data_IF_820951768515
#
_entry.id   IF_820951768515
#
_cell.length_a   1.000
_cell.length_b   1.000
_cell.length_c   1.000
_cell.angle_alpha   90.00
_cell.angle_beta   90.00
_cell.angle_gamma   90.00
#
_symmetry.space_group_name_H-M   'P 1'
#
loop_
_entity.id
_entity.type
_entity.pdbx_description
1 polymer ?
#
# COMPACT_ATOMS: atom_id res chain seq x y z
N UNK A 1 -3.56 -44.55 -17.93
CA UNK A 1 -3.23 -43.94 -17.39
C UNK A 1 -2.48 -43.14 -17.92
N UNK A 2 -2.56 -41.57 -18.26
CA UNK A 2 -1.73 -40.27 -19.29
C UNK A 2 -1.07 -40.02 -18.24
N UNK A 3 -0.12 -39.02 -18.29
CA UNK A 3 0.31 -37.90 -17.21
C UNK A 3 -0.28 -36.90 -17.51
N UNK A 4 -0.57 -36.04 -16.53
CA UNK A 4 -1.30 -34.61 -16.12
C UNK A 4 -0.54 -33.69 -17.30
N UNK A 5 -0.93 -32.64 -18.14
CA UNK A 5 -0.51 -31.79 -18.89
C UNK A 5 0.39 -31.14 -18.09
N UNK A 6 1.38 -30.70 -18.09
CA UNK A 6 2.61 -29.50 -17.13
C UNK A 6 1.40 -28.33 -17.56
N UNK A 7 0.60 -27.20 -16.85
CA UNK A 7 0.14 -25.71 -16.94
C UNK A 7 1.58 -25.05 -17.44
N UNK A 8 1.94 -24.48 -18.21
CA UNK A 8 3.02 -23.48 -18.51
C UNK A 8 2.47 -22.57 -17.48
N UNK A 9 3.51 -21.85 -16.17
CA UNK A 9 3.21 -21.11 -15.87
C UNK A 9 3.59 -19.67 -16.85
N UNK A 10 2.60 -18.92 -17.10
CA UNK A 10 2.52 -17.65 -18.12
C UNK A 10 3.92 -17.13 -17.23
N UNK A 11 4.97 -16.98 -17.53
CA UNK A 11 5.74 -16.07 -17.07
C UNK A 11 5.55 -14.58 -17.90
N UNK A 12 4.56 -14.18 -16.92
CA UNK A 12 4.65 -12.58 -17.33
C UNK A 12 5.84 -11.71 -16.62
N UNK A 13 6.55 -11.00 -17.23
CA UNK A 13 7.47 -10.27 -16.95
C UNK A 13 7.50 -9.76 -15.79
N UNK A 14 6.77 -9.32 -14.85
CA UNK A 14 5.89 -8.37 -13.63
C UNK A 14 6.73 -9.03 -12.11
N UNK A 15 7.47 -9.97 -12.76
CA UNK A 15 7.71 -11.15 -11.29
C UNK A 15 8.92 -10.91 -10.66
N UNK A 16 9.95 -9.69 -11.15
CA UNK A 16 11.04 -9.20 -9.99
C UNK A 16 11.44 -8.01 -10.12
N UNK A 17 10.90 -7.10 -10.13
CA UNK A 17 10.86 -5.37 -9.81
C UNK A 17 10.75 -5.47 -8.09
N UNK A 18 12.07 -5.50 -7.22
CA UNK A 18 12.21 -5.22 -5.58
C UNK A 18 10.44 -4.78 -5.12
N UNK A 19 9.81 -5.98 -4.19
CA UNK A 19 8.08 -5.25 -4.46
C UNK A 19 8.36 -4.78 -3.33
N UNK A 20 8.34 -3.25 -3.08
CA UNK A 20 8.65 -2.29 -2.05
C UNK A 20 7.12 -1.84 -1.56
N UNK A 21 5.64 -2.13 -2.47
CA UNK A 21 4.60 -2.20 -1.86
C UNK A 21 4.03 -3.44 -1.24
N UNK A 22 4.53 -4.83 -1.49
CA UNK A 22 4.76 -6.18 -0.76
C UNK A 22 5.57 -5.44 0.80
N UNK A 23 6.40 -5.56 0.75
CA UNK A 23 7.43 -5.52 1.69
C UNK A 23 6.90 -4.12 2.80
N UNK A 24 6.18 -2.93 2.27
CA UNK A 24 5.67 -1.63 3.05
C UNK A 24 4.28 -2.45 3.59
N UNK A 25 3.63 -3.75 3.15
CA UNK A 25 2.37 -3.57 3.74
C UNK A 25 3.23 -4.90 4.63
N UNK A 26 3.94 -5.71 4.22
CA UNK A 26 3.95 -7.09 5.31
C UNK A 26 4.96 -6.23 6.91
N UNK A 27 5.28 -5.04 6.86
CA UNK A 27 5.65 -4.46 7.82
C UNK A 27 4.85 -4.35 9.08
N UNK A 28 5.45 -4.41 10.52
CA UNK A 28 4.56 -4.46 11.60
C UNK A 28 3.67 -3.05 11.99
N UNK A 29 2.39 -2.95 12.40
CA UNK A 29 1.95 -1.57 12.09
C UNK A 29 1.08 -1.14 10.59
N UNK A 30 1.32 -2.03 9.75
CA UNK A 30 0.82 -2.00 8.11
C UNK A 30 0.10 -2.77 8.00
N UNK A 31 -0.10 -3.52 8.52
CA UNK A 31 -1.69 -4.67 8.77
C UNK A 31 -2.68 -3.62 7.86
N UNK A 32 -3.54 -2.72 7.59
CA UNK A 32 -4.41 -2.66 7.67
C UNK A 32 -4.28 -1.91 5.63
N UNK A 33 -2.85 -2.12 5.65
CA UNK A 33 -2.91 -1.68 4.38
C UNK A 33 -3.11 -2.46 3.43
N UNK A 34 -3.86 -2.77 2.39
CA UNK A 34 -3.87 -3.31 0.59
C UNK A 34 -3.15 -3.02 0.00
N UNK A 35 -2.67 -4.05 -0.88
CA UNK A 35 -1.24 -3.78 -1.86
C UNK A 35 -2.02 -3.66 -2.82
N UNK A 36 -1.77 -1.88 -3.74
CA UNK A 36 -2.48 -1.37 -4.32
C UNK A 36 -1.61 -1.78 -6.00
N UNK A 37 -2.55 -1.79 -6.99
CA UNK A 37 -1.70 -2.42 -7.69
C UNK A 37 -1.08 -1.61 -8.74
N UNK A 38 -0.05 -1.90 -9.65
CA UNK A 38 1.30 -0.89 -10.33
C UNK A 38 0.15 -0.31 -11.14
N UNK A 39 -0.52 -0.86 -12.08
CA UNK A 39 -1.53 -0.09 -13.21
C UNK A 39 -2.24 0.86 -12.75
N UNK A 40 -2.63 0.84 -11.24
CA UNK A 40 -3.17 2.61 -10.79
C UNK A 40 -2.68 3.21 -10.56
N UNK A 41 -1.01 2.83 -10.08
CA UNK A 41 -0.25 3.38 -9.70
C UNK A 41 0.43 4.42 -11.00
N UNK A 42 0.53 3.48 -11.78
CA UNK A 42 0.99 4.49 -13.59
C UNK A 42 0.43 5.10 -14.27
N UNK A 43 -1.49 5.02 -13.76
CA UNK A 43 -2.09 5.54 -13.76
C UNK A 43 -2.33 7.19 -13.83
N UNK A 44 -1.53 7.93 -14.23
CA UNK A 44 -1.19 9.70 -13.71
C UNK A 44 -2.25 10.24 -13.33
N UNK A 45 -3.93 9.85 -13.90
CA UNK A 45 -4.93 10.66 -13.43
C UNK A 45 -5.25 10.25 -12.20
N UNK A 46 -5.17 9.26 -11.64
CA UNK A 46 -5.75 8.61 -10.45
C UNK A 46 -5.00 9.48 -8.95
N UNK A 47 -3.36 10.03 -9.82
CA UNK A 47 -2.59 10.66 -9.15
C UNK A 47 -2.37 12.42 -9.25
N UNK A 48 -3.78 13.01 -9.68
CA UNK A 48 -3.72 14.46 -9.61
C UNK A 48 -3.91 14.75 -8.38
N UNK A 49 -2.71 15.99 -8.48
CA UNK A 49 -2.66 16.86 -7.16
C UNK A 49 -1.70 16.35 -5.80
N UNK A 50 -1.09 14.68 -6.37
CA UNK A 50 0.25 14.24 -5.07
C UNK A 50 1.32 15.31 -5.24
N UNK A 51 1.34 15.35 -6.83
CA UNK A 51 3.03 15.78 -7.25
C UNK A 51 3.26 17.29 -6.16
N UNK A 52 2.34 17.94 -5.42
CA UNK A 52 3.14 18.84 -4.95
C UNK A 52 2.63 18.69 -3.42
N UNK A 53 1.94 17.78 -3.10
CA UNK A 53 1.81 17.45 -1.49
C UNK A 53 2.95 16.48 -0.96
N UNK A 54 3.69 15.65 -1.64
CA UNK A 54 4.73 14.81 -1.56
C UNK A 54 6.33 15.57 -1.93
N UNK A 55 7.38 15.54 -1.03
CA UNK A 55 8.25 15.78 -1.06
C UNK A 55 8.91 15.17 -2.30
N UNK A 56 10.37 15.14 -2.93
CA UNK A 56 11.03 14.18 -3.93
C UNK A 56 10.16 13.24 -4.46
N UNK A 57 8.94 13.97 -5.03
CA UNK A 57 7.51 13.20 -5.80
C UNK A 57 8.12 12.48 -6.44
N UNK A 58 9.27 12.52 -7.47
CA UNK A 58 9.60 11.72 -8.77
C UNK A 58 10.77 10.33 -7.98
N UNK A 59 11.07 11.26 -7.14
CA UNK A 59 12.18 9.93 -6.65
C UNK A 59 11.42 8.82 -5.56
N UNK A 60 10.84 9.08 -4.87
CA UNK A 60 9.36 8.41 -4.24
C UNK A 60 9.15 7.59 -4.87
N UNK A 61 7.93 8.40 -6.20
CA UNK A 61 7.65 7.02 -7.28
C UNK A 61 8.35 6.03 -7.93
N UNK A 62 9.84 6.72 -8.42
CA UNK A 62 10.93 5.73 -8.76
C UNK A 62 11.39 4.83 -7.74
N UNK A 63 11.27 5.23 -6.29
CA UNK A 63 11.86 3.61 -5.06
C UNK A 63 9.99 2.89 -5.06
N UNK A 64 9.32 3.57 -5.00
CA UNK A 64 7.88 2.73 -5.31
C UNK A 64 7.94 1.87 -5.74
N UNK A 65 8.00 1.93 -7.22
CA UNK A 65 7.69 1.38 -8.43
C UNK A 65 8.86 0.30 -8.46
N UNK A 66 10.23 0.90 -8.55
CA UNK A 66 11.42 0.00 -9.07
C UNK A 66 12.36 -0.38 -8.18
N UNK A 67 12.02 0.28 -6.79
CA UNK A 67 13.12 -0.67 -5.43
C UNK A 67 14.29 0.38 -5.82
N UNK A 68 15.03 0.14 -4.16
CA UNK A 68 15.74 1.12 -3.80
C UNK A 68 17.30 1.14 -4.90
N UNK A 69 17.29 -0.23 -5.34
CA UNK A 69 18.26 -0.34 -6.50
C UNK A 69 18.59 0.58 -7.78
N UNK A 70 17.41 0.60 -8.24
CA UNK A 70 17.26 2.07 -8.92
C UNK A 70 17.54 3.48 -9.10
N UNK A 71 17.92 3.56 -7.63
CA UNK A 71 18.39 4.78 -7.35
C UNK A 71 19.68 4.68 -7.05
N UNK A 72 20.53 6.21 -7.51
CA UNK A 72 21.64 6.39 -7.70
C UNK A 72 22.17 6.37 -6.71
N UNK A 73 22.10 5.83 -5.34
CA UNK A 73 22.10 5.77 -4.00
C UNK A 73 23.01 4.72 -3.07
N UNK A 74 23.83 5.43 -2.25
CA UNK A 74 24.28 3.83 -1.23
C UNK A 74 23.38 3.12 -0.25
N UNK A 75 23.71 2.50 0.34
CA UNK A 75 22.32 1.85 1.28
C UNK A 75 22.42 2.35 2.55
N UNK A 76 23.75 3.64 2.62
CA UNK A 76 23.55 4.35 3.98
C UNK A 76 23.78 5.41 3.88
N UNK A 77 23.13 6.29 2.85
CA UNK A 77 22.95 7.50 2.40
C UNK A 77 21.86 8.17 3.26
N UNK A 78 22.12 9.23 4.20
CA UNK A 78 20.92 9.62 4.82
C UNK A 78 19.61 10.43 3.78
N UNK A 79 19.64 10.80 2.71
CA UNK A 79 19.31 10.62 1.81
C UNK A 79 17.76 9.60 1.48
N UNK A 80 18.24 8.74 1.98
CA UNK A 80 17.51 7.49 1.40
C UNK A 80 16.39 7.39 2.40
N UNK A 81 16.48 7.67 3.72
CA UNK A 81 15.79 7.91 4.55
C UNK A 81 14.25 8.69 4.60
N UNK A 82 15.09 10.12 3.89
CA UNK A 82 14.27 11.34 3.56
C UNK A 82 13.15 10.67 2.52
N UNK A 83 13.94 9.88 1.65
CA UNK A 83 12.71 9.08 0.60
C UNK A 83 12.12 8.13 0.87
N UNK A 84 12.69 7.06 1.92
CA UNK A 84 11.62 6.39 2.08
C UNK A 84 10.24 7.27 2.93
N UNK A 85 10.58 7.92 3.85
CA UNK A 85 9.50 8.54 4.20
C UNK A 85 8.61 9.84 3.16
N UNK A 86 9.23 10.18 2.27
CA UNK A 86 8.50 10.39 0.97
C UNK A 86 7.32 9.43 -0.09
N UNK A 87 8.23 8.44 -0.31
CA UNK A 87 7.41 7.02 -0.45
C UNK A 87 6.47 6.53 0.62
N UNK A 88 6.69 6.25 1.67
CA UNK A 88 5.58 6.05 2.65
C UNK A 88 4.77 6.96 2.42
N UNK A 89 4.56 8.19 2.81
CA UNK A 89 3.49 9.33 3.08
C UNK A 89 2.92 9.17 1.00
N UNK A 90 3.41 9.29 0.00
CA UNK A 90 2.68 9.11 -1.21
C UNK A 90 1.88 8.01 -0.98
N UNK A 91 1.88 6.80 -1.03
CA UNK A 91 1.99 5.29 -1.19
C UNK A 91 0.66 5.41 0.02
N UNK A 92 0.41 5.87 1.19
CA UNK A 92 -0.63 6.16 1.93
C UNK A 92 -1.54 7.15 1.12
N UNK A 93 -1.35 8.37 0.18
CA UNK A 93 -2.35 8.78 -0.30
C UNK A 93 -2.90 8.27 -1.31
N UNK A 94 -1.63 7.40 -2.16
CA UNK A 94 -2.68 6.54 -3.12
C UNK A 94 -3.65 5.82 -2.46
N UNK A 95 -2.91 4.91 -1.67
CA UNK A 95 -3.84 4.03 -0.68
C UNK A 95 -5.23 4.48 -0.46
N UNK A 96 -5.30 5.52 0.22
CA UNK A 96 -6.82 6.32 0.63
C UNK A 96 -7.42 6.10 -0.99
N UNK A 97 -7.03 6.69 -2.03
CA UNK A 97 -7.74 6.74 -3.03
C UNK A 97 -8.30 5.91 -3.58
N UNK A 98 -7.29 4.74 -3.42
CA UNK A 98 -7.31 3.12 -4.35
C UNK A 98 -8.56 2.42 -3.66
N UNK A 99 -8.71 2.41 -2.30
CA UNK A 99 -9.32 1.48 -1.40
C UNK A 99 -10.91 2.02 -1.71
N UNK A 100 -11.24 3.17 -2.25
CA UNK A 100 -12.53 4.03 -2.97
C UNK A 100 -13.00 3.79 -4.26
N UNK A 101 -11.40 2.73 -4.55
CA UNK A 101 -11.87 2.58 -6.44
C UNK A 101 -12.43 1.38 -6.25
N UNK A 102 -13.30 0.70 -7.61
CA UNK A 102 -13.71 -0.40 -7.94
C UNK A 102 -12.80 -1.93 -8.09
N UNK A 103 -11.60 -1.69 -7.79
CA UNK A 103 -10.33 -2.28 -7.61
C UNK A 103 -9.59 -2.67 -6.47
N UNK A 104 -9.92 -1.47 -5.42
CA UNK A 104 -9.47 -1.72 -3.99
C UNK A 104 -10.52 -2.06 -3.30
N UNK A 105 -11.75 -1.82 -3.38
CA UNK A 105 -12.80 -1.91 -2.21
C UNK A 105 -12.46 -3.48 -2.49
N UNK A 106 -12.60 -4.42 -3.52
CA UNK A 106 -12.80 -5.97 -3.09
C UNK A 106 -11.55 -6.37 -2.02
N UNK A 107 -10.83 -5.88 -2.03
CA UNK A 107 -9.41 -5.77 -1.58
C UNK A 107 -9.26 -5.69 0.01
N UNK A 108 -10.11 -4.31 0.83
CA UNK A 108 -10.74 -4.35 1.70
C UNK A 108 -11.60 -5.04 2.46
N UNK A 109 -12.33 -5.07 1.88
CA UNK A 109 -13.76 -6.16 2.16
C UNK A 109 -12.83 -7.70 2.85
N UNK A 110 -12.09 -8.20 1.48
CA UNK A 110 -11.38 -9.68 1.99
C UNK A 110 -10.62 -9.04 2.91
N UNK A 111 -9.83 -8.29 3.14
CA UNK A 111 -9.73 -7.80 4.67
C UNK A 111 -10.45 -8.19 6.24
N UNK A 112 -11.39 -7.33 5.37
CA UNK A 112 -12.20 -7.35 6.93
C UNK A 112 -13.13 -8.66 6.79
N UNK A 113 -13.18 -9.46 5.86
CA UNK A 113 -13.84 -11.08 6.43
C UNK A 113 -13.05 -11.24 6.66
N UNK A 114 -11.92 -12.09 6.73
CA UNK A 114 -10.56 -12.34 7.68
C UNK A 114 -10.17 -11.77 8.47
N UNK A 115 -11.18 -10.76 9.58
CA UNK A 115 -11.00 -10.05 10.87
C UNK A 115 -9.50 -9.14 10.79
N UNK A 116 -8.89 -8.32 9.47
CA UNK A 116 -7.67 -8.22 9.95
C UNK A 116 -7.61 -6.35 10.57
N UNK A 117 -8.55 -5.89 10.62
CA UNK A 117 -8.79 -4.60 11.07
C UNK A 117 -9.36 -4.88 12.88
N UNK A 118 -9.52 -6.01 13.53
CA UNK A 118 -9.69 -6.34 14.87
C UNK A 118 -11.23 -5.93 14.71
N UNK A 119 -11.98 -6.17 15.91
CA UNK A 119 -13.04 -6.14 16.03
C UNK A 119 -13.86 -4.92 17.19
N UNK A 120 -14.78 -4.86 17.51
CA UNK A 120 -15.24 -3.44 18.11
C UNK A 120 -15.00 -4.29 19.90
N UNK A 121 -14.43 -3.26 20.42
CA UNK A 121 -14.49 -3.41 22.41
C UNK A 121 -15.79 -3.57 22.95
N UNK A 122 -16.42 -2.97 22.77
CA UNK A 122 -17.97 -2.74 23.04
C UNK A 122 -18.37 -4.47 23.23
N UNK A 123 -18.90 -4.90 24.42
CA UNK A 123 -19.36 -5.82 24.90
C UNK A 123 -20.55 -6.54 24.18
N UNK A 124 -21.09 -5.27 23.79
CA UNK A 124 -22.53 -5.36 23.29
C UNK A 124 -22.46 -6.00 21.91
N UNK A 125 -21.64 -4.91 21.34
CA UNK A 125 -21.35 -4.98 19.51
C UNK A 125 -20.86 -6.89 19.19
N UNK A 126 -20.80 -7.41 20.09
CA UNK A 126 -20.84 -9.51 19.51
C UNK A 126 -19.79 -9.35 18.70
N UNK A 127 -18.00 -8.47 19.33
CA UNK A 127 -17.28 -9.03 17.95
C UNK A 127 -17.16 -8.74 16.94
N UNK A 128 -17.99 -7.50 16.59
CA UNK A 128 -18.65 -6.77 15.26
C UNK A 128 -16.71 -6.49 14.66
N UNK A 129 -16.58 -6.76 13.29
CA UNK A 129 -15.73 -6.85 12.42
C UNK A 129 -15.30 -5.16 12.13
N UNK A 130 -14.33 -4.26 12.42
CA UNK A 130 -14.30 -3.29 12.17
C UNK A 130 -13.25 -3.01 10.84
N UNK A 131 -13.61 -1.08 10.17
CA UNK A 131 -13.19 -1.30 9.61
C UNK A 131 -12.05 0.42 9.54
N UNK A 132 -11.07 0.64 9.38
CA UNK A 132 -9.55 1.71 9.70
C UNK A 132 -10.58 2.69 9.43
N UNK A 133 -10.56 4.05 10.42
CA UNK A 133 -10.58 5.45 9.45
C UNK A 133 -10.00 6.15 9.88
N UNK A 134 -9.76 7.20 9.14
CA UNK A 134 -9.10 8.56 9.30
C UNK A 134 -9.86 9.49 10.24
N UNK A 135 -9.21 10.40 10.82
CA UNK A 135 -10.05 11.27 11.89
C UNK A 135 -9.92 12.59 10.93
N UNK A 136 -8.65 12.89 9.79
CA UNK A 136 -8.43 14.02 8.88
C UNK A 136 -7.64 13.47 7.86
N UNK A 137 -8.10 14.20 6.54
CA UNK A 137 -7.80 13.70 5.68
C UNK A 137 -6.50 14.57 5.21
N UNK A 138 -6.12 15.37 6.46
CA UNK A 138 -4.59 16.10 6.53
C UNK A 138 -3.52 15.44 7.11
N UNK A 139 -2.63 15.36 6.05
CA UNK A 139 -1.51 14.21 6.92
C UNK A 139 -0.81 14.70 7.59
N UNK A 140 -0.40 14.00 9.15
CA UNK A 140 0.59 14.44 10.08
C UNK A 140 -0.27 15.11 11.71
N UNK A 141 -1.83 15.28 10.81
CA UNK A 141 -2.92 16.15 11.74
C UNK A 141 -3.53 14.82 12.99
N UNK A 142 -3.60 13.76 12.80
CA UNK A 142 -3.86 12.19 13.48
C UNK A 142 -3.36 11.62 13.01
N UNK A 143 -2.75 9.94 13.96
CA UNK A 143 -2.36 8.97 13.76
C UNK A 143 -3.36 8.47 13.66
N UNK A 144 -3.69 7.38 12.56
CA UNK A 144 -4.73 6.69 12.67
C UNK A 144 -5.71 6.17 13.88
N UNK A 145 -6.73 6.67 14.04
CA UNK A 145 -7.48 6.28 15.24
C UNK A 145 -8.40 5.15 14.81
N UNK A 146 -7.83 4.00 14.53
CA UNK A 146 -8.74 2.51 15.38
C UNK A 146 -8.58 2.98 16.40
N UNK A 147 -9.63 3.39 17.47
CA UNK A 147 -10.08 3.26 18.93
C UNK A 147 -8.99 2.23 18.96
N UNK A 148 -8.56 2.54 19.89
CA UNK A 148 -7.73 1.22 20.63
C UNK A 148 -8.51 1.31 21.89
#
# INVERSE_FOLDING_TARGET
RRPPMRMVDSDSPASAAANWIAEFCDRPGNEFFCKVDEDYIRDRFNLTGLGTAVPNYHRAMKLLLDGPEQLDLASDDPQLETLQRSAELLYGLIHVRFIMSVQGMPQMVAKWMLGHFGVCRRVFCEKQRVLPVGLSDIPATDRSAVSQ
#
